data_IF_038957142675
#
_entry.id   IF_038957142675
#
_cell.length_a   1.000
_cell.length_b   1.000
_cell.length_c   1.000
_cell.angle_alpha   90.00
_cell.angle_beta   90.00
_cell.angle_gamma   90.00
#
_symmetry.space_group_name_H-M   'P 1'
#
loop_
_entity.id
_entity.type
_entity.pdbx_description
1 polymer ?
#
# COMPACT_ATOMS: atom_id res chain seq x y z
N UNK A 1 -5.47 2.59 9.18
CA UNK A 1 -4.80 3.38 7.87
C UNK A 1 -5.05 3.64 6.69
N UNK A 2 -5.25 2.56 6.08
CA UNK A 2 -5.50 2.01 4.52
C UNK A 2 -7.23 2.66 4.60
N UNK A 3 -8.18 2.18 5.18
CA UNK A 3 -9.39 2.62 4.95
C UNK A 3 -9.47 4.26 5.28
N UNK A 4 -9.04 4.57 6.44
CA UNK A 4 -9.24 6.46 6.57
C UNK A 4 -8.38 7.04 5.26
N UNK A 5 -7.47 6.53 4.57
CA UNK A 5 -7.03 7.53 3.68
C UNK A 5 -8.09 6.79 2.41
N UNK A 6 -8.31 5.62 2.21
CA UNK A 6 -9.57 5.64 1.36
C UNK A 6 -10.82 6.64 1.65
N UNK A 7 -11.68 6.61 2.72
CA UNK A 7 -12.50 7.75 3.52
C UNK A 7 -12.38 9.08 3.08
N UNK A 8 -10.79 9.64 3.34
CA UNK A 8 -10.38 10.93 3.15
C UNK A 8 -10.41 10.70 1.30
N UNK A 9 -10.09 10.32 0.53
CA UNK A 9 -9.87 10.51 -0.83
C UNK A 9 -11.30 10.39 -1.36
N UNK A 10 -12.23 9.31 -0.62
CA UNK A 10 -13.59 8.96 -1.51
C UNK A 10 -14.19 10.24 -1.01
N UNK A 11 -13.99 11.09 -0.14
CA UNK A 11 -14.92 12.37 0.15
C UNK A 11 -14.41 13.42 -1.15
N UNK A 12 -13.50 13.66 -1.16
CA UNK A 12 -12.83 14.53 -2.70
C UNK A 12 -13.24 14.30 -3.80
N UNK A 13 -13.22 12.61 -4.08
CA UNK A 13 -13.42 12.34 -5.55
C UNK A 13 -15.01 11.67 -5.83
N UNK A 14 -16.13 11.80 -4.53
CA UNK A 14 -17.08 10.86 -4.65
C UNK A 14 -18.02 10.90 -6.04
N UNK A 15 -17.79 11.89 -6.68
CA UNK A 15 -18.62 11.37 -8.23
C UNK A 15 -17.94 10.74 -9.16
N UNK A 16 -16.62 10.62 -9.08
CA UNK A 16 -15.55 10.39 -10.19
C UNK A 16 -14.99 9.08 -9.86
N UNK A 17 -15.41 8.47 -8.85
CA UNK A 17 -14.69 7.26 -8.00
C UNK A 17 -15.68 6.21 -7.92
N UNK A 18 -15.67 4.99 -7.74
CA UNK A 18 -16.32 4.05 -7.04
C UNK A 18 -15.61 2.78 -6.23
N UNK A 19 -15.36 3.48 -5.24
CA UNK A 19 -14.88 2.06 -4.22
C UNK A 19 -15.48 1.30 -3.81
N UNK A 20 -14.64 0.31 -3.83
CA UNK A 20 -15.00 -1.36 -3.40
C UNK A 20 -14.66 -1.31 -1.94
N UNK A 21 -15.85 -2.28 -0.93
CA UNK A 21 -14.98 -2.24 0.46
C UNK A 21 -13.17 -2.63 0.67
N UNK A 22 -13.19 -2.21 1.73
CA UNK A 22 -11.59 -2.84 2.35
C UNK A 22 -11.34 -4.11 1.99
N UNK A 23 -10.37 -5.15 1.30
CA UNK A 23 -10.33 -6.27 1.25
C UNK A 23 -9.33 -6.49 2.51
N UNK A 24 -10.03 -6.84 3.55
CA UNK A 24 -9.62 -7.14 5.23
C UNK A 24 -8.50 -8.43 5.00
N UNK A 25 -8.54 -9.16 4.39
CA UNK A 25 -7.69 -10.92 4.15
C UNK A 25 -6.81 -10.43 3.12
N UNK A 26 -5.05 -10.32 3.63
CA UNK A 26 -4.42 -10.46 2.66
C UNK A 26 -3.44 -11.37 2.63
N UNK A 27 -2.20 -11.38 1.89
CA UNK A 27 -0.72 -12.08 2.01
C UNK A 27 -0.12 -11.67 2.74
N UNK A 28 -0.02 -12.77 3.89
CA UNK A 28 0.65 -12.56 5.26
C UNK A 28 1.66 -13.26 5.91
N UNK A 29 1.85 -14.05 5.22
CA UNK A 29 2.47 -15.12 5.31
C UNK A 29 3.71 -15.39 6.26
N UNK A 30 4.82 -14.41 5.86
CA UNK A 30 6.27 -13.82 6.27
C UNK A 30 5.71 -13.07 8.06
N UNK A 31 4.59 -13.23 8.39
CA UNK A 31 4.32 -12.79 9.97
C UNK A 31 3.25 -13.99 10.44
N UNK A 32 3.25 -15.03 10.03
CA UNK A 32 2.39 -16.45 11.21
C UNK A 32 3.13 -16.41 11.97
N UNK A 33 4.49 -16.44 11.94
CA UNK A 33 5.25 -16.35 13.74
C UNK A 33 4.63 -16.09 15.23
N UNK A 34 3.60 -14.79 14.21
CA UNK A 34 3.37 -13.99 15.45
C UNK A 34 1.64 -14.06 15.44
N UNK A 35 1.28 -14.29 16.87
CA UNK A 35 -0.09 -15.11 17.41
C UNK A 35 -0.90 -13.79 16.69
N UNK A 36 -2.27 -14.08 16.13
CA UNK A 36 -3.07 -13.45 15.89
C UNK A 36 -3.18 -12.60 14.47
N UNK A 37 -2.14 -13.24 13.93
CA UNK A 37 -1.98 -13.33 11.70
C UNK A 37 -2.86 -14.57 11.30
N UNK A 38 -3.48 -13.46 10.73
CA UNK A 38 -4.52 -14.09 9.54
C UNK A 38 -3.93 -13.79 8.27
N UNK A 39 -3.44 -14.72 7.37
CA UNK A 39 -3.28 -14.71 5.94
C UNK A 39 -3.86 -15.19 4.63
N UNK A 40 -4.28 -14.93 3.86
CA UNK A 40 -4.13 -16.17 2.59
C UNK A 40 -3.09 -16.12 1.64
N UNK A 41 -3.10 -17.41 1.45
CA UNK A 41 -1.77 -17.80 0.71
C UNK A 41 -1.75 -17.10 -0.34
N UNK A 42 -0.05 -16.97 -0.96
CA UNK A 42 -0.58 -15.69 -2.18
C UNK A 42 -0.81 -16.34 -3.17
N UNK A 43 -0.75 -17.73 -3.40
CA UNK A 43 -2.08 -18.21 -4.54
C UNK A 43 -3.58 -17.33 -4.07
N UNK A 44 -3.93 -18.39 -2.88
CA UNK A 44 -5.72 -17.68 -2.86
C UNK A 44 -5.65 -16.42 -3.00
N UNK A 45 -4.97 -15.35 -3.23
CA UNK A 45 -4.80 -13.97 -2.76
C UNK A 45 -5.33 -13.47 -4.25
N UNK A 46 -3.75 -13.99 -5.13
CA UNK A 46 -3.89 -13.57 -6.40
C UNK A 46 -5.15 -14.11 -7.21
N UNK A 47 -5.68 -15.28 -6.65
CA UNK A 47 -6.85 -16.03 -7.69
C UNK A 47 -7.98 -15.22 -6.94
N UNK A 48 -8.22 -14.80 -5.94
CA UNK A 48 -9.26 -13.94 -4.92
C UNK A 48 -9.19 -12.61 -5.93
N UNK A 49 -8.03 -12.10 -6.32
CA UNK A 49 -8.26 -10.76 -7.18
C UNK A 49 -8.26 -10.83 -8.52
N UNK A 50 -7.64 -12.04 -9.12
CA UNK A 50 -8.67 -12.05 -10.64
C UNK A 50 -10.12 -11.92 -10.56
N UNK A 51 -10.79 -13.06 -9.79
CA UNK A 51 -12.08 -13.07 -10.17
C UNK A 51 -12.46 -11.32 -9.52
N UNK A 52 -12.43 -10.91 -9.04
CA UNK A 52 -12.94 -9.56 -8.30
C UNK A 52 -12.60 -8.71 -9.71
N UNK A 53 -11.47 -8.37 -9.79
CA UNK A 53 -11.07 -7.48 -11.25
C UNK A 53 -12.05 -7.93 -12.70
N UNK A 54 -12.15 -9.49 -13.09
CA UNK A 54 -12.70 -10.26 -14.37
C UNK A 54 -14.41 -9.57 -14.03
N UNK A 55 -15.07 -9.69 -12.96
CA UNK A 55 -16.18 -9.22 -12.56
C UNK A 55 -16.13 -7.69 -12.93
N UNK A 56 -15.31 -6.87 -12.41
CA UNK A 56 -15.56 -5.25 -12.88
C UNK A 56 -15.53 -5.24 -14.36
N UNK A 57 -14.64 -5.92 -15.18
CA UNK A 57 -14.49 -6.09 -16.04
C UNK A 57 -15.50 -6.20 -16.75
N UNK A 58 -15.89 -7.70 -16.65
CA UNK A 58 -17.69 -7.88 -17.38
C UNK A 58 -18.66 -6.92 -17.06
N UNK A 59 -18.64 -6.13 -15.78
CA UNK A 59 -19.71 -4.75 -16.06
C UNK A 59 -19.49 -3.61 -16.55
N UNK A 60 -18.42 -3.74 -17.00
CA UNK A 60 -17.65 -2.62 -18.11
C UNK A 60 -16.87 -1.73 -17.51
N UNK A 61 -16.42 -1.74 -16.54
CA UNK A 61 -15.50 -1.03 -16.15
C UNK A 61 -14.09 -1.24 -16.79
N UNK A 62 -13.27 -0.13 -17.02
CA UNK A 62 -12.25 0.07 -17.68
C UNK A 62 -11.04 0.59 -17.15
N UNK A 63 -11.32 1.38 -16.15
CA UNK A 63 -9.81 1.69 -15.35
C UNK A 63 -10.18 1.10 -13.74
N UNK A 64 -9.17 0.22 -13.57
CA UNK A 64 -9.14 -0.17 -12.06
C UNK A 64 -7.74 -0.27 -11.67
N UNK A 65 -8.03 0.19 -10.13
CA UNK A 65 -6.71 0.64 -9.22
C UNK A 65 -7.13 -0.65 -8.05
N UNK A 66 -5.55 -1.24 -7.93
CA UNK A 66 -5.81 -1.93 -6.58
C UNK A 66 -4.76 -1.32 -6.18
N UNK A 67 -5.27 -0.53 -4.46
CA UNK A 67 -4.66 0.49 -3.75
C UNK A 67 -4.11 -0.28 -2.28
N UNK A 68 -3.21 -0.65 -2.64
CA UNK A 68 -2.72 -1.89 -1.71
C UNK A 68 -2.36 -0.72 -0.15
N UNK A 69 -2.25 -1.35 0.73
CA UNK A 69 -2.09 -1.16 2.16
C UNK A 69 -1.11 -2.24 2.98
N UNK A 70 -0.30 -3.20 2.41
CA UNK A 70 0.48 -4.26 3.17
C UNK A 70 1.52 -4.57 2.11
N UNK A 71 2.49 -4.65 2.44
CA UNK A 71 3.86 -4.95 1.66
C UNK A 71 3.67 -7.09 1.22
N UNK A 72 3.46 -7.46 1.93
CA UNK A 72 3.19 -9.13 1.14
C UNK A 72 1.97 -9.16 0.28
N UNK A 73 1.40 -8.09 -0.04
CA UNK A 73 0.42 -8.27 -1.27
C UNK A 73 0.85 -7.92 -2.17
N UNK A 74 2.12 -7.09 -2.43
CA UNK A 74 2.37 -5.94 -3.61
C UNK A 74 2.68 -7.27 -4.89
N UNK A 75 3.64 -8.29 -4.50
CA UNK A 75 3.64 -9.23 -5.86
C UNK A 75 2.76 -9.74 -6.37
N UNK A 76 1.70 -10.45 -5.83
CA UNK A 76 0.69 -11.60 -5.77
C UNK A 76 -0.24 -10.86 -6.63
N UNK A 77 -0.46 -8.80 -6.13
CA UNK A 77 -1.04 -8.58 -6.39
C UNK A 77 -1.06 -8.09 -7.69
N UNK A 78 0.60 -7.52 -8.29
CA UNK A 78 1.38 -7.36 -9.26
C UNK A 78 1.03 -8.50 -10.15
N UNK A 79 0.88 -9.91 -10.26
CA UNK A 79 0.93 -10.60 -10.69
C UNK A 79 -0.44 -10.46 -11.75
N UNK A 80 -1.28 -10.63 -10.60
CA UNK A 80 -3.14 -10.57 -11.02
C UNK A 80 -3.32 -9.75 -12.12
N UNK A 81 -2.69 -8.74 -11.88
CA UNK A 81 -3.15 -7.97 -12.94
C UNK A 81 -2.04 -7.77 -14.09
N UNK A 82 -0.70 -8.69 -14.33
CA UNK A 82 -0.44 -8.75 -15.25
C UNK A 82 -1.02 -10.17 -15.98
N UNK A 83 -1.96 -11.36 -15.38
CA UNK A 83 -2.68 -11.89 -15.58
C UNK A 83 -3.49 -11.68 -16.51
N UNK A 84 -4.48 -10.57 -15.75
CA UNK A 84 -5.97 -10.52 -16.53
C UNK A 84 -5.53 -9.38 -17.41
N UNK A 85 -4.93 -8.43 -17.60
CA UNK A 85 -4.26 -8.28 -18.65
C UNK A 85 -3.65 -9.17 -19.99
N UNK A 86 -3.22 -10.19 -19.95
CA UNK A 86 -2.51 -11.18 -20.67
C UNK A 86 -3.85 -11.43 -21.36
N UNK A 87 -4.79 -12.18 -20.41
CA UNK A 87 -6.19 -12.88 -20.78
C UNK A 87 -7.00 -11.61 -21.98
N UNK A 88 -6.89 -10.72 -21.57
CA UNK A 88 -7.84 -9.08 -22.33
C UNK A 88 -6.71 -8.42 -23.16
N UNK A 89 -5.66 -9.05 -24.14
CA UNK A 89 -4.52 -8.51 -24.62
C UNK A 89 -5.53 -8.13 -25.89
N UNK A 90 -6.42 -7.98 -26.65
CA UNK A 90 -7.15 -7.14 -27.77
C UNK A 90 -7.73 -6.16 -26.65
N UNK A 91 -7.69 -5.96 -26.08
CA UNK A 91 -8.86 -4.79 -25.29
C UNK A 91 -7.54 -3.76 -25.00
N UNK A 92 -7.54 -2.47 -25.59
CA UNK A 92 -6.57 -1.22 -25.38
C UNK A 92 -7.45 -0.51 -24.83
N UNK A 93 -8.37 -0.51 -24.19
CA UNK A 93 -9.26 0.78 -23.45
C UNK A 93 -9.54 0.19 -22.29
N UNK A 94 -8.07 -0.89 -21.68
CA UNK A 94 -7.90 -1.08 -20.28
C UNK A 94 -7.10 -0.15 -19.38
N UNK A 95 -7.33 0.74 -18.18
CA UNK A 95 -6.12 0.61 -17.46
C UNK A 95 -6.63 -0.39 -15.86
N UNK A 96 -5.36 -0.52 -16.40
CA UNK A 96 -5.30 -1.88 -14.86
C UNK A 96 -4.19 -1.24 -14.29
N UNK A 97 -4.01 -1.25 -12.78
CA UNK A 97 -3.12 -0.42 -11.95
C UNK A 97 -2.95 -0.83 -10.63
N UNK A 98 -1.92 -1.03 -9.70
CA UNK A 98 -1.76 -1.18 -8.59
C UNK A 98 -0.51 -0.19 -8.06
N UNK A 99 -0.68 0.15 -7.20
CA UNK A 99 0.07 1.42 -6.24
C UNK A 99 -0.11 0.45 -4.92
N UNK A 100 0.98 0.29 -3.85
CA UNK A 100 0.93 0.81 -2.38
C UNK A 100 1.02 2.20 -1.89
N UNK A 101 0.18 3.03 -1.26
CA UNK A 101 0.10 3.92 -0.76
C UNK A 101 1.50 4.74 -0.44
N UNK A 102 2.00 4.09 0.61
CA UNK A 102 3.28 4.64 0.90
C UNK A 102 4.62 4.87 -0.60
N UNK A 103 4.06 4.43 -1.59
CA UNK A 103 5.21 4.06 -2.88
C UNK A 103 4.83 5.51 -3.74
N UNK A 104 4.08 6.34 -3.52
CA UNK A 104 3.54 6.87 -4.42
C UNK A 104 4.39 8.57 -4.71
N UNK A 105 5.28 8.55 -4.32
CA UNK A 105 6.14 9.38 -4.72
C UNK A 105 6.73 10.66 -3.48
N UNK A 106 5.59 10.90 -2.25
CA UNK A 106 6.02 11.95 -1.12
C UNK A 106 7.18 11.24 -0.20
N UNK A 107 8.20 11.35 0.13
CA UNK A 107 9.25 11.34 1.07
C UNK A 107 8.80 12.14 2.43
N UNK A 108 7.92 11.44 3.44
CA UNK A 108 7.41 12.04 4.31
C UNK A 108 8.49 13.05 5.53
N UNK A 109 9.56 12.79 5.06
CA UNK A 109 10.76 13.40 6.09
C UNK A 109 11.37 15.13 5.27
N UNK A 110 10.91 15.54 4.20
CA UNK A 110 10.77 16.29 3.61
C UNK A 110 9.12 17.18 4.02
N UNK A 111 8.57 17.38 4.28
CA UNK A 111 7.33 17.58 5.03
C UNK A 111 7.40 17.51 6.53
N UNK A 112 8.00 16.81 7.05
CA UNK A 112 7.73 16.81 8.57
C UNK A 112 9.40 16.24 9.23
N UNK A 113 10.24 17.62 9.62
CA UNK A 113 11.56 17.38 10.08
C UNK A 113 11.49 16.12 11.02
N UNK A 114 10.53 15.94 12.03
CA UNK A 114 10.76 15.09 12.98
C UNK A 114 10.59 13.78 12.65
N UNK A 115 10.22 13.17 11.51
CA UNK A 115 10.15 11.97 10.48
C UNK A 115 11.21 11.35 10.47
N UNK A 116 12.14 10.72 10.67
CA UNK A 116 13.50 10.10 10.61
C UNK A 116 13.75 8.59 9.80
N UNK A 117 12.67 7.99 9.90
CA UNK A 117 13.02 6.78 9.22
C UNK A 117 12.09 6.97 7.53
N UNK A 118 13.32 6.70 6.75
CA UNK A 118 13.64 7.07 4.94
C UNK A 118 12.80 5.93 4.52
N UNK A 119 12.66 4.61 4.60
CA UNK A 119 11.53 3.82 3.91
C UNK A 119 10.89 2.89 5.60
N UNK A 120 10.03 2.29 4.35
CA UNK A 120 8.61 1.76 5.31
C UNK A 120 9.34 0.07 5.50
N UNK A 121 9.12 -0.13 6.86
CA UNK A 121 9.51 -1.35 7.73
C UNK A 121 8.20 -1.68 7.64
N UNK A 122 8.13 -2.60 9.28
CA UNK A 122 6.87 -3.11 9.52
C UNK A 122 6.48 -2.76 10.82
N UNK A 123 5.07 -2.21 11.41
CA UNK A 123 5.10 -1.65 13.04
C UNK A 123 5.93 -0.38 12.85
N UNK A 124 6.97 -0.14 11.97
CA UNK A 124 7.47 1.19 12.60
C UNK A 124 7.08 2.29 12.45
N UNK A 125 8.16 3.78 12.51
CA UNK A 125 7.68 5.14 12.89
C UNK A 125 6.65 5.56 12.34
N UNK A 126 6.47 4.89 10.58
CA UNK A 126 5.32 5.61 10.09
C UNK A 126 4.06 4.95 10.46
N UNK A 127 3.68 3.41 10.29
CA UNK A 127 2.58 2.92 10.77
C UNK A 127 2.47 3.04 12.34
N UNK A 128 3.26 3.11 13.37
CA UNK A 128 2.72 3.29 14.59
C UNK A 128 2.25 4.19 14.91
N UNK A 129 2.95 5.51 14.20
CA UNK A 129 2.55 7.02 14.57
C UNK A 129 0.70 7.16 13.62
N UNK A 130 1.01 6.11 12.76
CA UNK A 130 -0.17 6.60 11.85
C UNK A 130 -1.74 5.87 12.66
N UNK A 131 -0.85 4.69 13.39
CA UNK A 131 -2.09 3.79 14.23
C UNK A 131 -2.44 5.02 15.62
N UNK A 132 -1.47 5.23 16.09
CA UNK A 132 -1.42 6.18 17.39
C UNK A 132 -2.64 7.33 17.11
N UNK A 133 -2.88 7.87 15.86
CA UNK A 133 -3.48 8.75 15.46
C UNK A 133 -5.08 8.45 15.23
N UNK A 134 -4.88 7.20 14.54
CA UNK A 134 -6.36 6.76 14.68
C UNK A 134 -7.16 6.00 16.02
N UNK A 135 -6.18 5.23 16.76
CA UNK A 135 -6.56 3.85 17.82
C UNK A 135 -5.21 3.55 18.93
N UNK A 136 -5.46 4.81 19.52
CA UNK A 136 -4.06 5.01 20.51
C UNK A 136 -4.18 3.76 21.35
N UNK A 137 -5.54 3.32 21.89
CA UNK A 137 -5.84 1.95 22.63
C UNK A 137 -4.98 0.65 22.36
N UNK A 138 -4.78 0.76 20.92
CA UNK A 138 -4.20 -0.34 20.04
C UNK A 138 -3.05 -0.78 20.07
N UNK A 139 -2.22 0.31 20.39
CA UNK A 139 -0.76 0.58 20.71
C UNK A 139 -0.38 0.24 22.14
N UNK A 140 0.70 -0.83 21.88
CA UNK A 140 1.28 -1.58 23.40
C UNK A 140 2.34 -0.44 23.63
N UNK A 141 3.77 -1.21 24.31
CA UNK A 141 4.92 -0.25 24.54
C UNK A 141 5.82 -0.13 23.43
N UNK A 142 5.21 1.01 22.85
CA UNK A 142 6.63 0.88 21.59
C UNK A 142 7.55 1.65 21.40
N UNK A 143 7.48 2.72 23.08
CA UNK A 143 8.69 3.53 23.40
C UNK A 143 9.63 2.78 23.36
N UNK A 144 9.74 1.93 24.22
CA UNK A 144 10.96 0.65 24.62
C UNK A 144 10.74 -0.74 23.44
N UNK A 145 10.52 -0.13 22.51
CA UNK A 145 11.06 -1.38 21.18
C UNK A 145 12.12 -1.30 20.93
N UNK A 146 12.99 -2.08 20.80
CA UNK A 146 14.63 -2.42 20.01
C UNK A 146 14.36 -1.58 18.60
N UNK A 147 15.59 -1.06 17.98
CA UNK A 147 15.53 -0.93 16.50
C UNK A 147 16.18 -2.25 16.31
N UNK A 148 15.35 -2.09 14.78
CA UNK A 148 15.16 -3.34 13.99
C UNK A 148 15.42 -2.00 12.35
N UNK A 149 16.91 -2.26 12.09
CA UNK A 149 17.04 -1.31 11.19
C UNK A 149 15.91 -2.32 9.63
N UNK A 150 15.33 -1.46 9.27
CA UNK A 150 14.46 -1.25 7.57
C UNK A 150 15.33 -1.97 6.87
N UNK A 151 15.28 -2.28 5.54
CA UNK A 151 15.93 -2.70 4.38
C UNK A 151 16.59 -3.73 4.01
N UNK A 152 17.03 -3.95 3.18
CA UNK A 152 18.00 -5.50 2.98
C UNK A 152 19.37 -5.10 2.08
N UNK A 153 20.35 -6.14 3.04
CA UNK A 153 21.75 -5.36 3.27
C UNK A 153 22.28 -6.34 1.62
N UNK A 154 21.61 -7.18 0.75
CA UNK A 154 21.54 -7.58 -0.47
C UNK A 154 21.30 -7.03 -1.40
N UNK A 155 20.80 -5.86 -1.44
CA UNK A 155 20.04 -5.04 -2.59
C UNK A 155 21.25 -4.56 -3.51
N UNK A 156 20.57 -5.01 -4.93
CA UNK A 156 19.36 -5.01 -5.58
C UNK A 156 19.04 -6.39 -5.20
N UNK A 157 18.95 -7.77 -4.98
CA UNK A 157 18.82 -8.93 -5.10
C UNK A 157 17.50 -8.98 -4.28
N UNK A 158 16.31 -9.66 -3.59
CA UNK A 158 15.59 -10.09 -2.77
C UNK A 158 16.42 -11.29 -2.42
N UNK A 159 15.84 -11.05 -0.89
CA UNK A 159 15.99 -12.20 0.02
C UNK A 159 14.50 -12.54 0.52
N UNK A 160 14.82 -14.03 0.28
CA UNK A 160 13.36 -14.60 0.82
C UNK A 160 13.60 -14.92 2.66
N UNK A 161 12.77 -13.94 2.98
CA UNK A 161 12.56 -14.22 4.74
C UNK A 161 11.22 -14.35 5.46
N UNK A 162 11.30 -14.60 6.77
CA UNK A 162 10.24 -14.64 7.75
C UNK A 162 10.58 -13.06 8.47
N UNK A 163 9.36 -12.69 9.02
CA UNK A 163 9.11 -11.38 9.79
C UNK A 163 10.73 -12.27 11.13
N UNK A 164 10.49 -13.51 11.82
CA UNK A 164 11.11 -13.96 12.92
C UNK A 164 12.69 -14.18 12.22
N UNK A 165 13.15 -13.72 11.18
CA UNK A 165 14.43 -14.14 10.65
C UNK A 165 15.00 -12.82 11.11
N UNK A 166 14.20 -11.08 11.25
CA UNK A 166 14.77 -10.17 11.44
C UNK A 166 14.34 -9.70 12.46
N UNK A 167 13.05 -9.78 13.26
CA UNK A 167 12.55 -9.32 14.92
C UNK A 167 11.81 -10.63 15.47
N UNK A 168 12.31 -10.43 16.51
CA UNK A 168 11.84 -11.75 17.98
C UNK A 168 10.51 -11.16 18.17
N UNK A 169 10.31 -9.40 18.10
CA UNK A 169 8.79 -8.89 18.31
C UNK A 169 7.83 -8.51 17.59
N UNK A 170 8.78 -9.00 15.91
CA UNK A 170 7.62 -8.33 14.78
C UNK A 170 7.73 -7.74 14.13
N UNK A 171 8.57 -6.32 15.03
CA UNK A 171 8.60 -4.72 14.15
C UNK A 171 9.52 -4.72 13.14
N UNK A 172 9.56 -3.93 12.54
CA UNK A 172 10.85 -3.69 11.63
C UNK A 172 10.57 -2.51 11.18
N UNK A 173 11.86 -1.75 11.63
CA UNK A 173 12.17 -0.06 12.15
C UNK A 173 11.91 0.50 13.13
N UNK A 174 11.71 1.87 13.81
CA UNK A 174 12.30 2.65 15.29
C UNK A 174 10.47 3.40 15.44
N UNK A 175 9.73 2.22 15.97
CA UNK A 175 8.49 2.65 16.66
C UNK A 175 8.58 3.28 17.67
N UNK A 176 9.70 3.32 18.20
CA UNK A 176 10.12 4.74 19.91
C UNK A 176 9.76 5.57 19.37
N UNK A 177 10.22 5.81 17.94
CA UNK A 177 10.41 7.56 17.39
C UNK A 177 8.61 8.05 16.97
N UNK A 178 7.69 7.18 17.10
CA UNK A 178 6.40 7.58 16.72
C UNK A 178 5.46 8.43 17.04
N UNK A 179 4.79 9.29 17.22
CA UNK A 179 3.84 10.18 17.51
C UNK A 179 2.77 10.13 17.01
N UNK A 180 1.42 10.56 17.67
CA UNK A 180 0.42 10.94 17.44
C UNK A 180 0.25 11.92 16.72
N UNK A 181 1.05 13.14 16.26
CA UNK A 181 1.26 14.15 15.48
C UNK A 181 2.50 13.85 14.12
N UNK A 182 2.90 13.01 14.31
CA UNK A 182 3.40 12.30 12.97
C UNK A 182 2.45 11.57 12.31
N UNK A 183 1.72 10.79 12.89
CA UNK A 183 0.68 10.04 12.33
C UNK A 183 -0.40 11.18 11.47
N UNK A 184 -0.94 11.99 12.48
CA UNK A 184 -2.01 12.84 11.40
C UNK A 184 -1.04 13.69 9.79
N UNK A 185 0.35 14.03 10.37
CA UNK A 185 0.66 14.10 9.06
C UNK A 185 0.79 13.15 7.87
N UNK A 186 1.14 11.98 8.48
CA UNK A 186 1.54 10.99 7.30
C UNK A 186 0.24 10.53 6.60
N UNK A 187 -1.04 10.96 7.22
CA UNK A 187 -2.38 10.17 7.16
C UNK A 187 -2.68 11.33 5.70
N UNK A 188 -2.36 12.39 6.61
CA UNK A 188 -2.60 13.62 5.07
C UNK A 188 -1.27 13.40 4.26
N UNK A 189 -0.79 13.77 3.93
CA UNK A 189 0.67 13.01 3.00
C UNK A 189 0.45 12.07 1.98
N UNK A 190 -0.49 10.89 2.53
CA UNK A 190 -0.57 9.84 2.08
C UNK A 190 -1.46 10.09 1.18
N UNK A 191 -3.04 10.56 1.85
CA UNK A 191 -4.30 10.95 1.27
C UNK A 191 -4.16 11.47 -0.25
N UNK A 192 -3.33 12.48 0.11
CA UNK A 192 -2.82 13.65 -1.00
C UNK A 192 -2.21 13.15 -1.93
N UNK A 193 -1.31 12.27 -1.80
CA UNK A 193 -0.60 11.71 -2.91
C UNK A 193 -1.66 10.17 -3.74
N UNK A 194 -2.14 9.91 -2.64
CA UNK A 194 -3.42 8.74 -3.54
C UNK A 194 -4.34 9.41 -4.42
N UNK A 195 -4.86 10.57 -3.90
CA UNK A 195 -5.90 11.67 -4.20
C UNK A 195 -4.95 12.08 -6.04
N UNK A 196 -4.13 12.78 -5.83
CA UNK A 196 -3.36 12.90 -6.66
C UNK A 196 -2.97 12.35 -8.00
N UNK A 197 -2.64 11.06 -7.42
CA UNK A 197 -2.44 9.85 -8.58
C UNK A 197 -4.01 9.39 -9.06
N UNK A 198 -4.65 9.19 -8.31
CA UNK A 198 -6.17 9.52 -9.05
C UNK A 198 -7.04 10.24 -10.07
N UNK A 199 -6.59 11.37 -9.26
CA UNK A 199 -7.05 12.52 -10.89
C UNK A 199 -6.15 12.08 -11.52
N UNK A 200 -5.18 11.74 -12.25
CA UNK A 200 -4.43 11.49 -13.18
C UNK A 200 -4.70 10.25 -13.93
N UNK A 201 -5.50 8.96 -12.77
CA UNK A 201 -6.06 8.20 -13.37
C UNK A 201 -7.84 8.31 -14.34
N UNK A 202 -7.94 9.38 -13.71
CA UNK A 202 -9.40 9.92 -14.06
C UNK A 202 -9.17 10.62 -15.33
N UNK A 203 -8.29 11.19 -15.46
CA UNK A 203 -7.56 11.82 -16.72
C UNK A 203 -7.22 11.37 -17.75
N UNK A 204 -6.76 10.13 -17.54
CA UNK A 204 -6.58 9.12 -19.00
C UNK A 204 -7.06 9.42 -19.95
N UNK A 205 -6.24 9.56 -21.17
CA UNK A 205 -7.10 9.74 -22.39
C UNK A 205 -8.05 8.43 -22.81
N UNK A 206 -7.83 6.93 -22.02
CA UNK A 206 -8.32 5.41 -22.54
C UNK A 206 -7.73 5.04 -23.46
N UNK A 207 -6.40 5.35 -23.91
CA UNK A 207 -5.91 4.99 -25.10
C UNK A 207 -4.43 4.91 -24.98
N UNK A 208 -3.73 6.09 -24.18
CA UNK A 208 -2.15 6.17 -24.80
C UNK A 208 -1.09 5.19 -23.79
N UNK A 209 0.11 4.85 -23.83
CA UNK A 209 0.71 4.30 -22.79
C UNK A 209 1.59 5.12 -21.82
N UNK A 210 1.39 6.16 -22.21
CA UNK A 210 2.75 7.39 -21.52
C UNK A 210 1.62 8.52 -20.46
N UNK A 211 0.45 8.03 -20.78
CA UNK A 211 -0.62 8.98 -20.06
C UNK A 211 -0.50 10.22 -20.40
N UNK A 212 -1.26 11.20 -20.31
CA UNK A 212 -1.11 13.28 -20.15
C UNK A 212 -0.37 13.56 -19.78
N UNK A 213 0.18 12.98 -18.84
CA UNK A 213 1.53 13.84 -17.76
C UNK A 213 2.42 12.88 -17.27
N UNK A 214 3.52 13.11 -17.52
CA UNK A 214 4.40 11.95 -16.94
C UNK A 214 4.49 12.11 -15.12
N UNK A 215 4.26 10.94 -14.44
CA UNK A 215 4.89 11.08 -13.12
C UNK A 215 5.85 11.39 -13.25
N UNK A 216 5.73 12.58 -11.82
CA UNK A 216 7.32 12.93 -11.69
C UNK A 216 7.88 12.41 -11.25
N UNK A 217 7.97 11.14 -11.11
CA UNK A 217 9.27 10.27 -10.49
C UNK A 217 10.66 10.82 -11.19
N UNK A 218 11.74 11.05 -10.33
CA UNK A 218 12.99 11.36 -10.94
C UNK A 218 13.27 10.00 -11.67
N UNK A 219 13.59 9.47 -12.49
CA UNK A 219 14.13 8.23 -13.30
C UNK A 219 16.09 8.04 -12.63
#
# INVERSE_FOLDING_TARGET
MLGEIVDRVEKSLSKQILVAPVLWLGNSDHHLDFFGTLSASSRTYLDMLNDLVENFLSYGFKRIVLLNGHGGNDIPAKQALFEIRQRNRIRTDLLLLMATYWGLGIEPWTIHSAITQREMGHACEWETSMVLALRPELVGDYKNAPVVEPGNAFRPANRAWTTKDRSSLGHIGWPHLASHEKGNVLLSAFSADVQRWLEEVIDWDGNSWDGTKHFGFPV
#
